data_IF_516471443644
#
_entry.id   IF_516471443644
#
_cell.length_a   1.000
_cell.length_b   1.000
_cell.length_c   1.000
_cell.angle_alpha   90.00
_cell.angle_beta   90.00
_cell.angle_gamma   90.00
#
_symmetry.space_group_name_H-M   'P 1'
#
loop_
_entity.id
_entity.type
_entity.pdbx_description
1 polymer ?
#
# COMPACT_ATOMS: atom_id res chain seq x y z
N UNK A 1 30.61 67.20 36.37
CA UNK A 1 29.31 67.77 35.32
C UNK A 1 29.65 68.22 33.93
N UNK A 2 29.20 67.64 32.72
CA UNK A 2 28.03 66.55 32.82
C UNK A 2 28.05 65.99 32.13
N UNK A 3 26.69 64.80 32.16
CA UNK A 3 26.68 64.01 31.59
C UNK A 3 25.88 63.82 29.94
N UNK A 4 26.63 63.15 29.25
CA UNK A 4 26.08 62.75 27.77
C UNK A 4 24.89 61.86 27.53
N UNK A 5 24.07 62.78 27.47
CA UNK A 5 22.88 61.56 27.45
C UNK A 5 22.23 61.53 25.70
N UNK A 6 23.08 59.93 25.70
CA UNK A 6 22.40 59.41 24.73
C UNK A 6 21.02 59.45 23.89
N UNK A 7 20.21 60.35 23.25
CA UNK A 7 19.23 60.13 22.86
C UNK A 7 19.04 59.24 22.17
N UNK A 8 17.87 58.32 23.12
CA UNK A 8 17.49 56.82 22.24
C UNK A 8 16.43 57.01 21.44
N UNK A 9 16.50 57.50 20.27
CA UNK A 9 15.49 57.56 18.91
C UNK A 9 14.19 56.50 19.78
N UNK A 10 13.31 56.74 19.90
CA UNK A 10 12.11 56.08 20.49
C UNK A 10 11.91 55.46 18.78
N UNK A 11 11.22 54.26 18.47
CA UNK A 11 11.06 53.76 17.05
C UNK A 11 9.56 54.48 17.33
N UNK A 12 9.73 55.73 15.94
CA UNK A 12 8.07 55.90 15.26
C UNK A 12 7.18 55.09 15.03
N UNK A 13 6.01 54.76 15.93
CA UNK A 13 4.98 53.67 15.52
C UNK A 13 4.26 54.21 15.32
N UNK A 14 4.62 53.09 13.87
CA UNK A 14 3.96 53.16 12.19
C UNK A 14 2.73 53.20 12.49
N UNK A 15 1.56 54.13 11.91
CA UNK A 15 0.54 53.93 11.80
C UNK A 15 -0.14 51.99 11.64
N UNK A 16 -0.71 51.40 12.48
CA UNK A 16 -1.18 50.05 12.55
C UNK A 16 -1.57 49.88 10.93
N UNK A 17 -2.49 50.63 10.38
CA UNK A 17 -3.08 50.75 8.86
C UNK A 17 -2.44 50.46 8.04
N UNK A 18 -1.06 51.00 7.65
CA UNK A 18 0.28 50.81 6.87
C UNK A 18 1.07 49.92 7.16
N UNK A 19 0.94 49.17 7.96
CA UNK A 19 1.90 47.99 8.51
C UNK A 19 1.69 46.75 7.47
N UNK A 20 2.39 46.18 6.35
CA UNK A 20 2.19 45.72 5.27
C UNK A 20 1.83 43.97 5.90
N UNK A 21 2.55 43.95 7.35
CA UNK A 21 1.97 42.65 7.51
C UNK A 21 0.31 42.35 7.68
N UNK A 22 -0.07 43.60 8.58
CA UNK A 22 -1.61 43.77 9.10
C UNK A 22 -2.18 43.76 8.22
N UNK A 23 -1.97 44.78 6.81
CA UNK A 23 -2.95 44.97 5.65
C UNK A 23 -3.16 43.75 4.81
N UNK A 24 -1.83 42.67 5.09
CA UNK A 24 -1.95 41.19 4.44
C UNK A 24 -3.06 40.39 5.38
N UNK A 25 -2.83 40.63 6.30
CA UNK A 25 -4.05 39.33 6.94
C UNK A 25 -5.10 40.07 7.03
N UNK A 26 -5.65 41.27 6.75
CA UNK A 26 -6.89 42.35 6.25
C UNK A 26 -7.17 41.37 5.07
N UNK A 27 -6.44 41.69 4.10
CA UNK A 27 -6.59 40.70 2.65
C UNK A 27 -6.67 39.60 2.45
N UNK A 28 -5.95 39.10 3.31
CA UNK A 28 -6.54 37.60 3.86
C UNK A 28 -7.87 37.01 3.64
N UNK A 29 -8.41 37.38 5.04
CA UNK A 29 -9.56 37.47 6.05
C UNK A 29 -10.27 37.90 5.15
N UNK A 30 -10.05 39.17 4.35
CA UNK A 30 -11.41 39.27 3.81
C UNK A 30 -11.21 38.67 2.00
N UNK A 31 -10.60 38.39 1.49
CA UNK A 31 -10.90 37.22 0.71
C UNK A 31 -11.33 35.99 1.09
N UNK A 32 -10.63 35.48 2.04
CA UNK A 32 -11.15 33.95 2.67
C UNK A 32 -13.12 34.03 3.19
N UNK A 33 -13.71 35.47 3.51
CA UNK A 33 -15.11 35.92 4.04
C UNK A 33 -15.66 35.67 2.56
N UNK A 34 -14.93 36.54 1.32
CA UNK A 34 -15.53 36.59 0.18
C UNK A 34 -15.86 35.72 -0.25
N UNK A 35 -15.01 34.31 -0.09
CA UNK A 35 -14.92 33.20 -0.83
C UNK A 35 -15.77 32.36 -0.28
N UNK A 36 -15.61 32.12 1.26
CA UNK A 36 -17.22 31.51 1.72
C UNK A 36 -18.06 32.12 1.75
N UNK A 37 -18.51 32.93 1.62
CA UNK A 37 -19.78 33.80 1.54
C UNK A 37 -20.51 33.66 -0.22
N UNK A 38 -19.76 33.61 -0.58
CA UNK A 38 -19.64 33.27 -2.41
C UNK A 38 -20.07 31.54 -2.63
N UNK A 39 -19.13 30.84 -2.13
CA UNK A 39 -19.52 29.14 -2.13
C UNK A 39 -20.65 29.08 -0.97
N UNK A 40 -21.22 29.58 -0.20
CA UNK A 40 -22.06 29.45 0.71
C UNK A 40 -23.55 29.86 -0.26
N UNK A 41 -23.16 31.38 -1.14
CA UNK A 41 -24.18 31.52 -1.85
C UNK A 41 -24.73 30.69 -3.28
N UNK A 42 -23.56 30.16 -3.28
CA UNK A 42 -23.69 28.87 -4.78
C UNK A 42 -24.49 27.81 -4.29
N UNK A 43 -24.31 27.10 -3.04
CA UNK A 43 -24.49 26.06 -2.47
C UNK A 43 -26.13 26.22 -2.07
N UNK A 44 -26.48 27.18 -1.48
CA UNK A 44 -27.71 28.00 -1.04
C UNK A 44 -28.80 28.08 -2.44
N UNK A 45 -28.17 28.37 -3.44
CA UNK A 45 -28.67 28.49 -4.68
C UNK A 45 -28.98 27.71 -5.80
N UNK A 46 -28.07 26.52 -5.43
CA UNK A 46 -28.61 25.12 -6.01
C UNK A 46 -29.24 24.36 -5.55
N UNK A 47 -28.89 23.88 -3.83
CA UNK A 47 -30.13 23.68 -3.02
C UNK A 47 -31.65 24.05 -3.16
N UNK A 48 -31.97 25.58 -3.15
CA UNK A 48 -33.29 26.09 -3.96
C UNK A 48 -33.72 26.10 -4.93
N UNK A 49 -33.03 25.44 -6.04
CA UNK A 49 -33.35 25.50 -7.15
C UNK A 49 -33.83 23.77 -7.22
N UNK A 50 -33.46 23.11 -6.69
CA UNK A 50 -33.07 21.72 -6.53
C UNK A 50 -34.21 21.05 -5.90
N UNK A 51 -34.60 21.74 -4.65
CA UNK A 51 -35.65 22.08 -3.87
C UNK A 51 -37.12 21.79 -4.66
N UNK A 52 -37.28 23.10 -5.40
CA UNK A 52 -38.09 23.53 -6.14
C UNK A 52 -38.29 22.68 -7.86
N UNK A 53 -37.36 21.99 -8.01
CA UNK A 53 -37.25 21.02 -8.82
C UNK A 53 -37.85 19.58 -8.45
N UNK A 54 -38.06 19.28 -6.95
CA UNK A 54 -38.45 18.41 -6.57
C UNK A 54 -37.46 17.05 -6.72
N UNK A 55 -36.46 17.29 -7.01
CA UNK A 55 -35.41 16.52 -6.81
C UNK A 55 -34.54 16.06 -5.55
N UNK A 56 -34.48 14.87 -5.30
CA UNK A 56 -34.03 14.91 -3.47
C UNK A 56 -32.86 14.80 -4.03
N UNK A 57 -32.40 16.10 -2.95
CA UNK A 57 -31.20 16.37 -2.88
C UNK A 57 -30.40 16.37 -1.50
N UNK A 58 -28.83 16.62 -1.56
CA UNK A 58 -28.02 16.40 -0.15
C UNK A 58 -27.77 14.61 0.16
N UNK A 59 -27.20 14.45 1.18
CA UNK A 59 -26.86 13.67 1.87
C UNK A 59 -27.61 12.14 2.37
N UNK A 60 -29.24 12.41 1.95
CA UNK A 60 -30.33 11.36 2.73
C UNK A 60 -30.54 10.09 2.03
N UNK A 61 -29.63 10.02 0.48
CA UNK A 61 -29.64 9.27 -0.41
C UNK A 61 -28.73 7.91 0.68
N UNK A 62 -27.83 8.63 1.07
CA UNK A 62 -26.98 7.41 1.71
C UNK A 62 -27.60 6.86 3.01
N UNK A 63 -28.41 6.64 3.65
CA UNK A 63 -29.73 6.04 4.54
C UNK A 63 -30.43 5.19 3.67
N UNK A 64 -30.68 5.75 2.28
CA UNK A 64 -31.99 4.76 1.34
C UNK A 64 -31.20 3.34 1.12
N UNK A 65 -31.97 2.16 0.80
CA UNK A 65 -31.47 1.07 0.42
C UNK A 65 -30.85 0.91 -0.67
N UNK A 66 -29.45 0.12 -0.80
CA UNK A 66 -28.69 -0.13 -1.75
C UNK A 66 -29.21 -0.97 -3.03
N UNK A 67 -30.07 -2.22 -2.99
CA UNK A 67 -30.80 -2.60 -3.76
C UNK A 67 -30.09 -3.77 -4.50
N UNK A 68 -28.42 -3.65 -4.34
CA UNK A 68 -28.01 -4.06 -5.28
C UNK A 68 -26.94 -5.07 -4.02
N UNK A 69 -26.32 -6.20 -5.23
CA UNK A 69 -25.37 -6.82 -3.92
C UNK A 69 -23.75 -6.64 -4.38
N UNK A 70 -22.75 -6.95 -3.42
CA UNK A 70 -21.48 -6.32 -3.66
C UNK A 70 -20.76 -8.00 -3.71
N UNK A 71 -19.80 -8.25 -4.86
CA UNK A 71 -19.33 -9.82 -4.66
C UNK A 71 -18.49 -9.84 -3.57
N UNK A 72 -17.50 -9.10 -3.34
CA UNK A 72 -16.64 -8.50 -1.72
C UNK A 72 -16.93 -8.12 -1.11
N UNK A 73 -17.10 -8.47 0.17
CA UNK A 73 -17.46 -7.81 1.20
C UNK A 73 -16.26 -8.43 2.49
N UNK A 74 -15.35 -7.31 3.00
CA UNK A 74 -14.73 -7.65 4.34
C UNK A 74 -16.16 -7.39 5.51
N UNK A 75 -16.61 -6.03 5.32
CA UNK A 75 -17.45 -5.95 6.48
C UNK A 75 -18.92 -6.55 6.10
N UNK A 76 -20.09 -6.85 7.30
CA UNK A 76 -21.07 -7.53 6.46
C UNK A 76 -21.93 -6.82 5.67
N UNK A 77 -22.74 -6.74 4.96
CA UNK A 77 -23.48 -6.45 3.19
C UNK A 77 -24.16 -7.05 2.82
N UNK A 78 -25.57 -6.68 2.76
CA UNK A 78 -26.19 -7.28 1.61
C UNK A 78 -27.27 -6.55 1.10
N UNK A 79 -28.03 -6.53 -0.10
CA UNK A 79 -28.80 -5.58 -0.32
C UNK A 79 -29.96 -4.46 -0.13
N UNK A 80 -30.16 -5.48 1.37
CA UNK A 80 -31.24 -4.30 1.90
C UNK A 80 -29.77 -3.28 3.00
N UNK A 81 -29.04 -3.38 2.81
CA UNK A 81 -28.08 -2.58 3.42
C UNK A 81 -27.82 -1.12 2.66
N UNK A 82 -28.15 -0.06 3.40
CA UNK A 82 -28.21 1.54 2.95
C UNK A 82 -26.57 1.53 1.92
N UNK A 83 -27.13 2.88 1.06
CA UNK A 83 -26.10 3.39 0.08
C UNK A 83 -24.71 3.48 1.08
N UNK A 84 -25.02 4.41 2.21
CA UNK A 84 -23.89 4.78 2.93
C UNK A 84 -22.82 3.45 3.29
N UNK A 85 -23.57 2.36 3.51
CA UNK A 85 -22.78 1.50 4.01
C UNK A 85 -22.05 0.48 2.49
N UNK A 86 -22.78 0.74 1.34
CA UNK A 86 -22.32 0.16 0.11
C UNK A 86 -21.08 1.23 -0.37
N UNK A 87 -20.84 2.28 -0.19
CA UNK A 87 -19.77 3.08 -0.35
C UNK A 87 -18.89 2.62 0.34
N UNK A 88 -19.29 2.66 1.78
CA UNK A 88 -18.19 2.14 2.82
C UNK A 88 -17.37 0.50 2.56
N UNK A 89 -18.20 -0.34 2.03
CA UNK A 89 -17.63 -1.61 1.55
C UNK A 89 -17.02 -1.61 0.76
N UNK A 90 -17.00 -0.50 -0.67
CA UNK A 90 -16.48 0.10 -2.10
C UNK A 90 -15.09 0.44 -1.43
N UNK A 91 -15.29 1.54 -0.64
CA UNK A 91 -14.00 2.24 -0.08
C UNK A 91 -12.51 1.27 0.71
N UNK A 92 -13.39 0.41 0.95
CA UNK A 92 -12.70 -0.90 2.34
C UNK A 92 -11.55 -1.73 1.01
N UNK A 93 -12.87 -2.08 0.37
CA UNK A 93 -12.43 -2.89 -1.08
C UNK A 93 -11.18 -2.45 -1.81
N UNK A 94 -11.54 -1.07 -2.32
CA UNK A 94 -10.12 -0.48 -3.15
C UNK A 94 -9.03 -0.21 -1.77
N UNK A 95 -9.54 -0.22 -1.09
CA UNK A 95 -8.31 0.05 -0.30
C UNK A 95 -7.16 -1.09 0.30
N UNK A 96 -8.20 -2.19 0.15
CA UNK A 96 -7.70 -3.95 0.39
C UNK A 96 -6.79 -3.90 -1.08
N UNK A 97 -7.88 -3.58 -2.07
CA UNK A 97 -6.92 -3.80 -3.24
C UNK A 97 -5.60 -3.49 -3.75
N UNK A 98 -5.91 -1.83 -3.19
CA UNK A 98 -4.55 -1.41 -3.19
C UNK A 98 -3.61 -1.44 -2.65
N UNK A 99 -3.88 -1.89 -1.13
CA UNK A 99 -2.68 -2.39 -0.28
C UNK A 99 -1.84 -3.60 -1.10
N UNK A 100 -2.70 -4.52 -1.76
CA UNK A 100 -2.08 -5.83 -1.75
C UNK A 100 -1.47 -5.76 -2.60
N UNK A 101 -2.22 -5.09 -3.55
CA UNK A 101 -1.41 -4.58 -5.25
C UNK A 101 -0.06 -4.01 -5.10
N UNK A 102 -0.07 -2.72 -4.42
CA UNK A 102 0.86 -1.92 -4.28
C UNK A 102 2.31 -2.55 -3.95
N UNK A 103 2.27 -3.78 -3.02
CA UNK A 103 2.96 -4.71 -1.86
C UNK A 103 3.31 -5.64 -3.02
N UNK A 104 2.34 -6.54 -4.36
CA UNK A 104 3.03 -7.26 -4.97
C UNK A 104 3.79 -6.93 -6.15
N UNK A 105 2.68 -5.57 -6.27
CA UNK A 105 3.93 -4.81 -7.93
C UNK A 105 5.06 -4.16 -7.29
N UNK A 106 5.18 -3.99 -6.01
CA UNK A 106 6.36 -3.12 -5.69
C UNK A 106 7.44 -4.63 -6.07
N UNK A 107 7.35 -5.56 -5.48
CA UNK A 107 7.92 -6.37 -5.39
C UNK A 107 8.45 -7.20 -6.80
N UNK A 108 7.93 -7.22 -7.25
CA UNK A 108 7.61 -7.68 -9.12
C UNK A 108 8.50 -7.01 -10.42
N UNK A 109 7.69 -5.52 -9.74
CA UNK A 109 8.25 -4.78 -10.41
C UNK A 109 9.78 -4.27 -9.84
N UNK A 110 9.86 -4.41 -8.67
CA UNK A 110 11.69 -4.34 -8.65
C UNK A 110 12.16 -5.36 -9.35
N UNK A 111 12.15 -6.63 -9.02
CA UNK A 111 12.74 -7.58 -9.45
C UNK A 111 12.89 -7.56 -10.81
N UNK A 112 11.68 -7.40 -11.55
CA UNK A 112 11.44 -7.09 -12.90
C UNK A 112 12.54 -6.17 -13.32
N UNK A 113 12.37 -4.58 -12.85
CA UNK A 113 13.43 -3.74 -13.24
C UNK A 113 14.81 -4.13 -12.78
N UNK A 114 15.40 -4.72 -12.21
CA UNK A 114 17.13 -5.37 -11.96
C UNK A 114 17.00 -6.28 -12.62
N UNK A 115 16.12 -7.33 -13.15
CA UNK A 115 16.53 -8.21 -13.94
C UNK A 115 16.59 -8.05 -15.84
N UNK A 116 15.76 -6.78 -16.25
CA UNK A 116 16.09 -5.86 -17.51
C UNK A 116 17.99 -5.35 -17.20
N UNK A 117 18.70 -5.24 -16.39
CA UNK A 117 19.75 -4.85 -16.07
C UNK A 117 20.73 -5.99 -16.07
N UNK A 118 20.20 -7.50 -16.08
CA UNK A 118 20.83 -8.44 -15.93
C UNK A 118 22.16 -8.87 -16.94
N UNK A 119 22.95 -9.27 -17.09
CA UNK A 119 24.25 -9.69 -17.96
C UNK A 119 23.76 -10.60 -18.53
N UNK A 120 22.75 -11.60 -17.45
CA UNK A 120 22.11 -13.18 -18.66
C UNK A 120 20.75 -12.28 -19.77
N UNK A 121 21.58 -12.73 -20.67
CA UNK A 121 20.48 -12.58 -22.39
C UNK A 121 19.04 -12.57 -22.09
N UNK A 122 18.18 -14.03 -21.18
CA UNK A 122 17.51 -14.83 -21.40
C UNK A 122 16.63 -13.82 -20.11
N UNK A 123 17.53 -13.59 -18.77
CA UNK A 123 16.68 -13.27 -17.80
C UNK A 123 16.43 -11.31 -18.57
N UNK A 124 16.91 -10.56 -18.52
CA UNK A 124 16.76 -9.77 -19.56
C UNK A 124 15.72 -9.34 -20.94
N UNK A 125 15.80 -10.29 -21.48
CA UNK A 125 14.67 -10.24 -22.60
C UNK A 125 13.21 -11.00 -21.87
N UNK A 126 13.25 -11.52 -21.16
CA UNK A 126 12.27 -12.17 -20.43
C UNK A 126 11.52 -11.21 -19.68
N UNK A 127 12.02 -9.84 -19.16
CA UNK A 127 11.57 -9.35 -18.73
C UNK A 127 11.43 -7.77 -19.42
N UNK A 128 12.22 -7.90 -20.49
CA UNK A 128 11.58 -6.79 -21.19
C UNK A 128 10.24 -6.98 -22.13
N UNK A 129 10.04 -8.32 -22.35
CA UNK A 129 9.16 -8.83 -22.91
C UNK A 129 7.48 -8.63 -21.77
N UNK A 130 7.84 -8.94 -20.62
CA UNK A 130 6.77 -8.57 -19.65
C UNK A 130 6.59 -7.34 -19.69
N UNK A 131 7.27 -6.27 -19.23
CA UNK A 131 7.46 -4.75 -19.49
C UNK A 131 6.50 -4.44 -20.67
N UNK A 132 7.07 -4.90 -22.04
CA UNK A 132 6.58 -4.13 -23.21
C UNK A 132 5.36 -4.81 -23.14
N UNK A 133 4.49 -6.05 -22.68
CA UNK A 133 3.38 -6.72 -22.66
C UNK A 133 2.30 -6.04 -22.25
N UNK A 134 2.57 -5.58 -20.38
CA UNK A 134 1.99 -4.82 -20.15
C UNK A 134 1.77 -3.49 -19.62
N UNK A 135 2.51 -2.82 -20.49
CA UNK A 135 2.45 -1.14 -21.07
C UNK A 135 1.61 -1.17 -22.12
N UNK A 136 1.83 -2.30 -22.63
CA UNK A 136 1.41 -1.54 -24.02
C UNK A 136 -0.63 -2.50 -24.13
N UNK A 137 -0.83 -3.47 -23.09
CA UNK A 137 -1.77 -3.35 -23.15
C UNK A 137 -2.89 -2.60 -22.18
N UNK A 138 -4.23 -2.50 -22.94
CA UNK A 138 -5.17 -1.63 -21.60
C UNK A 138 -5.35 -2.62 -20.44
N UNK A 139 -5.75 -1.96 -19.30
CA UNK A 139 -5.42 -2.59 -18.32
C UNK A 139 -6.93 -3.33 -18.22
N UNK A 140 -7.87 -2.89 -18.45
CA UNK A 140 -9.22 -3.46 -18.61
C UNK A 140 -9.08 -4.91 -19.54
N UNK A 141 -8.53 -4.84 -20.24
CA UNK A 141 -8.06 -5.76 -21.51
C UNK A 141 -7.36 -7.42 -20.31
N UNK A 142 -6.19 -6.19 -19.80
CA UNK A 142 -5.82 -7.59 -18.48
C UNK A 142 -6.64 -8.17 -17.66
N UNK A 143 -7.83 -7.18 -17.27
CA UNK A 143 -8.42 -7.86 -15.97
C UNK A 143 -9.66 -8.59 -16.58
N UNK A 144 -9.91 -8.46 -17.89
CA UNK A 144 -10.81 -9.64 -18.69
C UNK A 144 -10.36 -10.66 -18.82
N UNK A 145 -9.18 -10.56 -19.17
CA UNK A 145 -7.81 -12.06 -19.73
C UNK A 145 -7.78 -12.69 -18.55
N UNK A 146 -7.47 -12.69 -17.33
CA UNK A 146 -7.23 -13.02 -15.80
C UNK A 146 -9.00 -13.67 -15.10
N UNK A 147 -9.61 -12.82 -15.80
CA UNK A 147 -11.34 -12.81 -15.21
C UNK A 147 -11.82 -14.38 -16.03
N UNK A 148 -12.15 -13.92 -17.77
CA UNK A 148 -12.36 -14.51 -18.40
C UNK A 148 -11.30 -15.57 -19.11
N UNK A 149 -10.29 -15.24 -19.50
CA UNK A 149 -9.30 -16.44 -20.32
C UNK A 149 -8.70 -16.88 -19.02
N UNK A 150 -8.50 -17.11 -17.96
CA UNK A 150 -8.12 -17.82 -17.04
C UNK A 150 -8.73 -18.79 -15.70
N UNK A 151 -9.36 -17.46 -15.43
CA UNK A 151 -10.50 -17.93 -14.08
C UNK A 151 -10.88 -19.01 -14.29
N UNK A 152 -12.45 -18.17 -15.25
CA UNK A 152 -13.28 -18.69 -15.83
C UNK A 152 -13.06 -20.39 -16.62
N UNK A 153 -11.89 -20.26 -16.98
CA UNK A 153 -11.42 -21.76 -17.70
C UNK A 153 -11.15 -23.15 -16.56
N UNK A 154 -11.35 -22.35 -15.34
CA UNK A 154 -10.70 -23.27 -14.56
C UNK A 154 -12.07 -24.20 -13.76
N UNK A 155 -11.47 -25.68 -13.29
CA UNK A 155 -12.48 -26.52 -13.30
C UNK A 155 -13.95 -26.40 -12.18
N UNK A 156 -15.03 -26.70 -12.78
CA UNK A 156 -16.12 -26.27 -11.57
C UNK A 156 -15.53 -26.91 -10.28
N UNK A 157 -16.53 -26.51 -9.68
CA UNK A 157 -16.27 -26.24 -7.81
C UNK A 157 -15.84 -28.39 -7.20
N UNK A 158 -16.54 -28.94 -7.98
CA UNK A 158 -16.40 -30.01 -7.69
C UNK A 158 -15.60 -31.07 -8.07
N UNK A 159 -14.15 -30.66 -9.18
CA UNK A 159 -13.65 -30.96 -9.85
C UNK A 159 -12.41 -30.26 -9.34
N UNK A 160 -12.30 -29.22 -8.27
CA UNK A 160 -11.65 -28.59 -7.32
C UNK A 160 -10.08 -28.74 -7.43
N UNK A 161 -9.11 -27.77 -8.72
CA UNK A 161 -7.16 -28.42 -8.28
C UNK A 161 -6.95 -28.01 -6.48
N UNK A 162 -6.68 -28.63 -6.26
CA UNK A 162 -6.12 -29.18 -4.61
C UNK A 162 -5.04 -28.27 -4.94
N UNK A 163 -4.34 -27.87 -4.21
CA UNK A 163 -2.92 -26.86 -3.80
C UNK A 163 -2.26 -27.14 -2.44
N UNK A 164 -1.27 -27.34 -2.65
CA UNK A 164 -0.53 -27.04 -1.18
C UNK A 164 -1.05 -26.26 0.07
N UNK A 165 -0.57 -26.60 1.04
CA UNK A 165 -1.87 -26.12 2.59
C UNK A 165 -3.07 -26.03 2.73
N UNK A 166 -3.40 -27.52 1.78
CA UNK A 166 -4.74 -27.35 1.82
C UNK A 166 -5.77 -26.15 1.44
N UNK A 167 -5.35 -25.81 -0.15
CA UNK A 167 -5.98 -24.60 -0.58
C UNK A 167 -6.89 -25.16 -1.76
N UNK A 168 -7.37 -24.41 -2.27
CA UNK A 168 -7.89 -25.22 -3.72
C UNK A 168 -8.48 -23.55 -4.78
N UNK A 169 -8.50 -24.29 -6.13
CA UNK A 169 -8.50 -23.29 -6.83
C UNK A 169 -9.67 -23.78 -8.06
N UNK A 170 -10.50 -23.05 -8.35
CA UNK A 170 -12.07 -23.85 -9.67
C UNK A 170 -11.95 -22.22 -9.91
N UNK A 171 -13.02 -22.57 -10.43
CA UNK A 171 -14.08 -21.51 -11.64
C UNK A 171 -14.53 -20.33 -10.31
N UNK A 172 -15.20 -20.64 -9.47
CA UNK A 172 -15.56 -20.05 -8.56
C UNK A 172 -14.57 -19.20 -6.98
N UNK A 173 -12.87 -19.31 -7.25
CA UNK A 173 -12.22 -18.43 -6.87
C UNK A 173 -10.87 -19.09 -6.45
N UNK A 174 -10.33 -18.83 -5.37
CA UNK A 174 -9.03 -19.43 -4.78
C UNK A 174 -9.56 -19.56 -3.41
N UNK A 175 -9.60 -20.73 -2.80
CA UNK A 175 -9.93 -20.98 -1.14
C UNK A 175 -8.77 -21.41 -0.28
N UNK A 176 -8.52 -20.65 0.45
CA UNK A 176 -7.29 -21.35 1.88
C UNK A 176 -8.15 -21.14 2.88
N UNK A 177 -7.10 -21.77 4.06
CA UNK A 177 -7.43 -21.89 5.42
C UNK A 177 -7.58 -20.72 6.09
N UNK A 178 -9.23 -20.74 6.36
CA UNK A 178 -9.34 -19.15 7.53
C UNK A 178 -9.08 -19.09 8.79
N UNK A 179 -7.79 -18.43 9.35
CA UNK A 179 -7.40 -17.84 10.69
C UNK A 179 -8.42 -18.31 11.74
N UNK A 180 -8.98 -19.04 12.39
CA UNK A 180 -9.79 -18.35 13.30
C UNK A 180 -9.28 -18.33 14.68
N UNK A 181 -9.52 -16.80 15.05
CA UNK A 181 -8.78 -16.40 16.60
C UNK A 181 -9.17 -17.06 17.91
N UNK A 182 -8.97 -17.53 18.11
CA UNK A 182 -9.50 -18.02 19.37
C UNK A 182 -8.97 -16.93 20.74
N UNK A 183 -9.43 -16.76 22.06
CA UNK A 183 -9.37 -16.44 23.38
C UNK A 183 -7.83 -16.38 23.74
N UNK A 184 -7.23 -15.38 23.89
CA UNK A 184 -5.39 -15.23 24.22
C UNK A 184 -4.70 -14.82 22.67
N UNK A 185 -5.89 -14.91 21.77
CA UNK A 185 -4.80 -14.10 20.54
C UNK A 185 -4.17 -12.83 20.38
N UNK A 186 -4.81 -12.31 20.89
CA UNK A 186 -4.23 -10.86 21.07
C UNK A 186 -2.56 -10.96 21.59
N UNK A 187 -2.36 -11.88 22.52
CA UNK A 187 -0.73 -11.51 22.93
C UNK A 187 0.03 -11.94 22.02
N UNK A 188 -0.17 -12.72 20.80
CA UNK A 188 0.32 -12.77 19.22
C UNK A 188 0.56 -11.31 19.02
N UNK A 189 0.00 -10.80 18.78
CA UNK A 189 0.18 -9.49 18.13
C UNK A 189 0.92 -8.62 19.09
N UNK A 190 0.71 -8.56 20.28
CA UNK A 190 1.57 -7.49 21.46
C UNK A 190 2.93 -8.04 21.75
N UNK A 191 3.32 -9.79 21.28
CA UNK A 191 4.35 -10.24 21.16
C UNK A 191 5.02 -9.85 19.80
N UNK A 192 4.25 -9.56 18.37
CA UNK A 192 5.18 -9.16 17.35
C UNK A 192 5.19 -8.24 17.59
N UNK A 193 4.56 -6.66 17.77
CA UNK A 193 5.04 -5.60 18.10
C UNK A 193 6.03 -5.63 18.77
N UNK A 194 6.10 -6.28 20.46
CA UNK A 194 7.40 -5.96 20.70
C UNK A 194 8.26 -6.83 20.45
N UNK A 195 8.63 -7.56 19.56
CA UNK A 195 9.45 -8.50 18.51
C UNK A 195 10.40 -7.31 17.42
N UNK A 196 9.16 -6.66 16.78
CA UNK A 196 9.43 -5.14 15.40
C UNK A 196 10.19 -4.50 16.77
N UNK A 197 9.91 -3.81 17.77
CA UNK A 197 10.27 -2.81 18.53
C UNK A 197 11.84 -2.98 19.17
N UNK A 198 12.13 -4.43 19.65
CA UNK A 198 13.60 -5.27 19.89
C UNK A 198 14.31 -5.36 19.00
N UNK A 199 13.72 -5.65 17.58
CA UNK A 199 14.63 -5.88 16.26
C UNK A 199 14.76 -4.71 15.66
N UNK A 200 14.57 -3.19 16.09
CA UNK A 200 14.66 -2.25 15.48
C UNK A 200 15.86 -1.20 16.60
N UNK A 201 15.23 -1.79 17.86
CA UNK A 201 16.39 -1.79 18.40
C UNK A 201 18.00 -2.35 18.73
N UNK A 202 18.24 -3.84 18.14
CA UNK A 202 18.99 -4.25 18.16
C UNK A 202 19.53 -3.62 16.55
N UNK A 203 18.79 -3.55 15.73
CA UNK A 203 19.60 -2.91 14.53
C UNK A 203 19.98 -1.72 14.62
N UNK A 204 19.52 -1.06 15.39
CA UNK A 204 20.11 0.35 15.83
C UNK A 204 21.35 0.00 16.37
N UNK A 205 21.95 -0.91 17.66
CA UNK A 205 22.59 -0.89 18.59
C UNK A 205 23.19 -1.45 17.73
N UNK A 206 23.82 -2.81 16.89
CA UNK A 206 24.23 -3.23 16.16
C UNK A 206 24.88 -2.53 15.08
N UNK A 207 24.20 -1.27 14.13
CA UNK A 207 24.94 -0.30 13.27
C UNK A 207 25.69 0.58 14.09
N UNK A 208 25.18 0.72 15.38
CA UNK A 208 26.43 2.12 16.36
C UNK A 208 27.83 1.08 16.48
N UNK A 209 27.21 -0.02 16.74
CA UNK A 209 28.58 -1.00 17.14
C UNK A 209 29.75 -1.33 15.51
N UNK A 210 29.13 -1.56 14.73
CA UNK A 210 29.81 -1.69 13.35
C UNK A 210 30.51 -0.60 12.86
N UNK A 211 29.96 0.83 13.33
CA UNK A 211 30.71 2.21 12.89
C UNK A 211 31.58 2.13 14.17
N UNK A 212 31.90 1.92 15.24
CA UNK A 212 32.46 1.99 16.14
C UNK A 212 33.78 0.97 16.01
N UNK A 213 33.53 -0.23 15.64
CA UNK A 213 34.24 -1.36 15.82
C UNK A 213 34.86 -1.88 14.07
N UNK A 214 33.88 -1.60 13.44
CA UNK A 214 33.78 -2.27 12.23
C UNK A 214 33.29 -3.35 12.09
N UNK A 215 33.23 -4.32 13.46
CA UNK A 215 32.48 -5.85 13.52
C UNK A 215 31.14 -5.48 12.79
N UNK A 216 30.82 -6.58 11.78
CA UNK A 216 29.28 -7.33 12.01
C UNK A 216 28.34 -7.71 12.80
N UNK A 217 27.09 -7.53 12.88
CA UNK A 217 26.22 -8.28 14.00
C UNK A 217 25.31 -8.92 12.93
N UNK A 218 24.90 -9.95 13.12
CA UNK A 218 23.57 -10.76 12.45
C UNK A 218 22.44 -10.73 12.88
N UNK A 219 22.49 -8.84 12.19
CA UNK A 219 20.94 -8.37 12.86
C UNK A 219 19.90 -9.15 12.04
N UNK A 220 19.62 -9.59 10.64
CA UNK A 220 19.22 -10.02 9.80
C UNK A 220 18.47 -11.46 11.12
N UNK A 221 19.23 -12.06 11.10
CA UNK A 221 18.59 -13.55 12.05
C UNK A 221 18.44 -13.76 13.40
N UNK A 222 18.62 -12.25 14.13
CA UNK A 222 18.46 -12.22 15.15
C UNK A 222 17.04 -11.16 15.40
N UNK A 223 17.04 -10.56 13.84
CA UNK A 223 15.67 -9.66 14.39
C UNK A 223 14.67 -10.75 13.75
N UNK A 224 14.76 -12.22 12.88
CA UNK A 224 14.41 -12.62 12.49
C UNK A 224 13.46 -14.12 13.88
N UNK A 225 14.23 -14.06 14.40
CA UNK A 225 14.14 -14.77 15.71
C UNK A 225 13.20 -14.22 16.85
N UNK A 226 13.87 -12.85 16.67
CA UNK A 226 12.54 -11.91 17.96
C UNK A 226 11.23 -11.70 17.02
N UNK A 227 11.02 -11.34 15.74
CA UNK A 227 9.61 -11.21 14.95
C UNK A 227 8.84 -12.47 15.32
N UNK A 228 9.60 -13.59 14.87
CA UNK A 228 8.89 -14.89 14.76
C UNK A 228 8.85 -15.69 15.82
N UNK A 229 9.96 -15.50 16.86
CA UNK A 229 10.33 -16.52 17.89
C UNK A 229 9.21 -15.85 18.79
N UNK A 230 9.03 -14.42 18.95
CA UNK A 230 8.43 -13.80 20.37
C UNK A 230 6.64 -14.24 19.91
N UNK A 231 6.38 -14.14 18.82
CA UNK A 231 4.79 -14.48 18.66
C UNK A 231 5.00 -16.18 18.85
N UNK A 232 5.60 -16.73 18.32
CA UNK A 232 5.83 -18.09 18.51
C UNK A 232 5.60 -18.93 20.00
N UNK A 233 6.15 -18.31 20.94
CA UNK A 233 6.59 -18.23 22.31
C UNK A 233 4.97 -17.65 22.74
N UNK A 234 4.61 -16.27 22.53
CA UNK A 234 2.82 -16.25 22.88
C UNK A 234 2.09 -16.95 22.34
N UNK A 235 2.08 -17.44 21.47
CA UNK A 235 0.88 -18.74 20.89
C UNK A 235 1.29 -19.97 21.53
N UNK A 236 2.27 -20.59 21.72
CA UNK A 236 2.97 -21.66 22.88
C UNK A 236 2.51 -21.16 24.10
N UNK A 237 2.61 -20.30 24.80
CA UNK A 237 1.88 -20.06 26.05
C UNK A 237 0.65 -19.85 26.32
N UNK A 238 0.04 -19.38 25.50
CA UNK A 238 -1.42 -18.79 25.50
C UNK A 238 -2.37 -20.27 24.56
N UNK A 239 -1.88 -21.33 24.64
CA UNK A 239 -2.23 -22.67 24.73
C UNK A 239 -2.74 -23.21 23.62
N UNK A 240 -2.13 -22.38 22.32
CA UNK A 240 -2.54 -22.71 20.48
C UNK A 240 -3.57 -21.94 20.31
N UNK A 241 -4.06 -21.08 20.79
CA UNK A 241 -4.99 -20.20 20.06
C UNK A 241 -6.00 -19.90 19.09
N UNK A 242 -4.71 -19.97 17.76
CA UNK A 242 -4.84 -19.97 16.81
C UNK A 242 -5.33 -21.24 15.96
N UNK A 243 -6.76 -20.99 15.68
CA UNK A 243 -7.23 -22.65 14.52
C UNK A 243 -6.83 -22.31 13.39
N UNK A 244 -7.14 -23.24 12.43
CA UNK A 244 -7.45 -22.84 11.10
C UNK A 244 -8.70 -23.89 10.37
N UNK A 245 -9.39 -22.91 9.71
CA UNK A 245 -10.71 -23.72 9.56
C UNK A 245 -9.85 -23.97 7.88
N UNK A 246 -10.25 -25.14 7.21
CA UNK A 246 -9.91 -25.98 5.79
C UNK A 246 -11.03 -25.65 5.28
N UNK A 247 -11.03 -25.39 3.98
CA UNK A 247 -11.59 -25.66 2.84
C UNK A 247 -11.96 -27.12 2.54
N UNK A 248 -13.31 -27.45 2.85
CA UNK A 248 -13.67 -28.85 2.52
C UNK A 248 -14.55 -28.94 1.25
N UNK A 249 -14.15 -29.78 0.45
CA UNK A 249 -14.96 -30.04 -0.68
C UNK A 249 -15.95 -31.35 -0.85
N UNK A 250 -17.06 -29.85 -0.63
CA UNK A 250 -18.67 -31.30 -0.77
C UNK A 250 -19.12 -31.66 -2.49
N UNK A 251 -19.93 -32.25 -2.38
CA UNK A 251 -20.59 -32.64 -3.94
C UNK A 251 -20.69 -31.23 -5.06
N UNK A 252 -21.19 -30.23 -4.40
CA UNK A 252 -21.30 -28.89 -5.48
C UNK A 252 -20.60 -27.86 -4.86
N UNK A 253 -20.39 -28.07 -4.10
CA UNK A 253 -19.09 -27.00 -3.98
C UNK A 253 -18.12 -26.96 -2.25
N UNK A 254 -17.30 -25.72 -2.66
CA UNK A 254 -16.29 -25.72 -1.05
C UNK A 254 -17.21 -25.33 0.22
N UNK A 255 -16.79 -25.69 1.37
CA UNK A 255 -17.23 -25.04 2.66
C UNK A 255 -16.42 -25.21 3.62
N UNK A 256 -16.62 -23.88 4.40
CA UNK A 256 -15.10 -23.54 5.31
C UNK A 256 -14.06 -22.48 4.53
N UNK A 257 -13.00 -22.44 5.41
CA UNK A 257 -12.05 -21.76 4.80
C UNK A 257 -12.41 -20.37 4.54
N UNK A 258 -11.63 -19.47 3.80
CA UNK A 258 -11.21 -17.80 3.25
C UNK A 258 -11.74 -18.45 1.34
N UNK A 259 -12.23 -17.56 1.05
CA UNK A 259 -13.01 -17.55 -0.28
C UNK A 259 -12.23 -16.27 -0.97
N UNK A 260 -11.45 -16.00 -1.50
CA UNK A 260 -10.83 -15.20 -2.47
C UNK A 260 -11.77 -15.23 -3.82
N UNK A 261 -13.05 -14.12 -4.07
CA UNK A 261 -13.68 -14.64 -5.51
C UNK A 261 -12.95 -14.26 -6.51
N UNK A 262 -12.97 -14.54 -8.08
CA UNK A 262 -12.51 -14.28 -9.78
C UNK A 262 -12.57 -12.96 -9.69
N UNK A 263 -13.39 -11.75 -9.29
CA UNK A 263 -13.20 -10.69 -9.49
C UNK A 263 -12.05 -9.88 -9.06
N UNK A 264 -12.45 -10.48 -7.44
CA UNK A 264 -11.31 -9.64 -6.29
C UNK A 264 -9.62 -9.87 -7.35
N UNK A 265 -9.46 -11.38 -7.57
CA UNK A 265 -8.06 -12.15 -8.14
C UNK A 265 -8.00 -11.14 -9.31
N UNK A 266 -9.06 -11.36 -10.39
CA UNK A 266 -8.68 -10.90 -11.67
C UNK A 266 -8.18 -9.28 -12.03
N UNK A 267 -9.03 -8.41 -10.84
CA UNK A 267 -8.67 -7.10 -10.34
C UNK A 267 -7.31 -6.98 -9.45
N UNK A 268 -7.15 -7.85 -8.77
CA UNK A 268 -5.93 -7.88 -8.01
C UNK A 268 -4.70 -8.05 -9.14
N UNK A 269 -4.73 -9.23 -9.40
CA UNK A 269 -3.55 -9.94 -10.65
C UNK A 269 -2.88 -8.91 -11.81
N UNK A 270 -4.39 -8.54 -12.44
CA UNK A 270 -4.28 -7.23 -13.51
C UNK A 270 -3.64 -6.27 -12.81
N UNK A 271 -4.12 -5.51 -11.99
CA UNK A 271 -3.55 -4.23 -11.45
C UNK A 271 -2.02 -4.51 -10.97
N UNK A 272 -2.00 -5.72 -10.23
CA UNK A 272 -0.24 -5.52 -9.86
C UNK A 272 0.99 -5.83 -11.22
N UNK A 273 0.40 -6.85 -11.99
CA UNK A 273 0.69 -6.81 -13.23
C UNK A 273 1.37 -5.87 -14.31
N UNK A 274 0.02 -5.17 -14.19
CA UNK A 274 0.19 -3.59 -15.02
C UNK A 274 0.98 -2.52 -14.09
N UNK A 275 0.91 -2.55 -12.97
CA UNK A 275 1.93 -1.38 -12.43
C UNK A 275 3.39 -1.92 -12.05
N UNK A 276 3.43 -3.48 -11.92
CA UNK A 276 4.96 -3.66 -11.82
C UNK A 276 5.47 -3.45 -13.19
N UNK A 277 4.93 -3.42 -14.11
CA UNK A 277 5.40 -2.68 -15.26
C UNK A 277 6.32 -1.45 -15.57
N UNK A 278 5.46 -0.54 -14.65
CA UNK A 278 5.97 0.75 -14.72
C UNK A 278 6.77 0.92 -13.43
N UNK A 279 6.22 0.33 -12.23
CA UNK A 279 7.41 0.17 -11.48
C UNK A 279 9.23 -0.16 -11.90
N UNK A 280 8.89 -0.95 -12.81
CA UNK A 280 10.37 -1.81 -13.24
C UNK A 280 10.78 -1.22 -14.23
N UNK A 281 10.11 0.00 -15.08
CA UNK A 281 10.34 1.37 -16.03
C UNK A 281 11.38 2.08 -14.72
N UNK A 282 10.37 2.69 -14.09
CA UNK A 282 11.34 3.61 -12.51
C UNK A 282 12.51 2.56 -12.14
N UNK A 283 12.52 1.56 -11.34
CA UNK A 283 13.39 1.18 -11.39
C UNK A 283 14.89 0.93 -12.24
N UNK A 284 14.68 0.74 -13.42
CA UNK A 284 15.57 0.37 -14.20
C UNK A 284 16.05 1.82 -14.37
N UNK A 285 14.89 3.05 -14.57
CA UNK A 285 16.05 4.35 -14.54
C UNK A 285 16.61 5.08 -13.55
N UNK A 286 16.10 5.05 -12.69
CA UNK A 286 17.04 5.12 -11.50
C UNK A 286 18.24 4.36 -10.86
N UNK A 287 18.49 3.33 -11.69
CA UNK A 287 19.56 2.42 -11.44
C UNK A 287 20.68 3.32 -12.44
N UNK A 288 19.82 3.66 -13.49
CA UNK A 288 20.88 4.17 -14.74
C UNK A 288 20.98 5.73 -14.45
N UNK A 289 20.28 6.27 -13.47
CA UNK A 289 20.81 7.84 -13.11
C UNK A 289 21.86 7.55 -12.27
N UNK A 290 22.37 6.58 -11.27
CA UNK A 290 23.78 6.09 -10.87
C UNK A 290 24.86 6.53 -11.78
N UNK A 291 25.98 7.22 -10.87
CA UNK A 291 26.94 7.50 -12.03
C UNK A 291 27.56 6.82 -12.60
N UNK A 292 28.55 6.20 -13.34
CA UNK A 292 29.32 4.69 -13.62
C UNK A 292 30.58 5.14 -12.96
N UNK A 293 30.92 6.07 -13.02
CA UNK A 293 32.75 6.44 -11.75
C UNK A 293 32.14 5.38 -10.26
N UNK A 294 30.80 5.59 -9.62
CA UNK A 294 30.49 4.98 -8.61
C UNK A 294 30.67 3.62 -8.62
N UNK A 295 30.16 2.83 -9.67
CA UNK A 295 30.84 1.74 -9.70
C UNK A 295 32.04 1.10 -10.02
N UNK A 296 32.37 1.88 -10.99
CA UNK A 296 34.09 1.76 -11.71
C UNK A 296 35.22 1.57 -9.71
N UNK A 297 34.81 2.85 -9.36
CA UNK A 297 35.38 2.87 -8.11
C UNK A 297 34.76 1.53 -7.09
N UNK A 298 34.11 1.35 -7.06
CA UNK A 298 33.47 0.57 -6.29
C UNK A 298 34.37 -1.06 -6.82
N UNK A 299 34.09 -1.28 -8.14
CA UNK A 299 34.80 -2.65 -8.64
C UNK A 299 36.31 -2.50 -8.41
N UNK A 300 37.15 -1.52 -8.34
CA UNK A 300 38.49 -1.26 -8.24
C UNK A 300 38.90 -1.30 -6.66
N UNK A 301 37.83 -1.28 -5.78
CA UNK A 301 37.96 -1.86 -4.35
C UNK A 301 37.54 -3.55 -4.17
N UNK A 302 37.69 -4.21 -5.47
CA UNK A 302 37.11 -5.43 -5.37
C UNK A 302 35.89 -6.38 -5.19
N UNK A 303 34.99 -5.01 -5.00
CA UNK A 303 33.52 -5.19 -4.41
C UNK A 303 32.81 -6.38 -5.66
N UNK A 304 32.41 -7.58 -5.42
CA UNK A 304 31.41 -8.59 -6.91
C UNK A 304 30.33 -7.12 -7.06
N UNK A 305 29.98 -7.86 -8.34
CA UNK A 305 28.80 -7.26 -8.95
C UNK A 305 27.95 -6.74 -8.14
N UNK A 306 27.10 -8.42 -7.71
CA UNK A 306 26.04 -8.01 -6.40
C UNK A 306 26.27 -7.45 -5.50
N UNK A 307 27.29 -7.08 -5.05
CA UNK A 307 27.85 -6.30 -3.67
C UNK A 307 27.74 -5.16 -3.72
N UNK A 308 28.27 -4.42 -5.45
CA UNK A 308 28.06 -3.42 -5.58
C UNK A 308 26.65 -2.90 -5.96
N UNK A 309 25.81 -3.60 -6.52
CA UNK A 309 24.40 -3.53 -6.79
C UNK A 309 23.77 -3.10 -5.55
N UNK A 310 23.50 -4.20 -4.54
CA UNK A 310 23.20 -4.22 -3.03
C UNK A 310 23.62 -2.64 -2.26
N UNK A 311 24.89 -2.39 -2.51
CA UNK A 311 25.32 -1.86 -1.49
C UNK A 311 25.83 -0.27 -2.35
N UNK A 312 26.19 -0.13 -3.51
CA UNK A 312 26.05 1.34 -3.57
C UNK A 312 24.84 1.77 -4.62
N UNK A 313 24.73 1.20 -5.65
CA UNK A 313 23.40 1.64 -6.94
C UNK A 313 22.62 1.33 -6.58
N UNK A 314 21.61 0.20 -5.91
CA UNK A 314 20.46 0.45 -5.63
C UNK A 314 20.03 1.43 -4.63
N UNK A 315 21.02 1.29 -3.12
CA UNK A 315 20.72 2.32 -2.51
C UNK A 315 20.31 3.94 -3.19
N UNK A 316 21.32 4.41 -3.61
CA UNK A 316 21.15 5.80 -4.42
C UNK A 316 19.76 5.49 -5.62
N UNK A 317 20.23 4.86 -6.46
CA UNK A 317 18.61 4.98 -7.27
C UNK A 317 17.26 5.14 -6.80
N UNK A 318 17.25 4.12 -5.12
CA UNK A 318 15.68 4.42 -4.61
C UNK A 318 15.78 5.98 -3.61
N UNK A 319 16.67 7.08 -4.27
CA UNK A 319 16.79 8.55 -3.75
C UNK A 319 16.13 9.13 -4.80
N UNK A 320 16.44 8.64 -6.04
CA UNK A 320 15.96 9.12 -7.29
C UNK A 320 14.50 8.99 -7.59
N UNK A 321 14.45 7.65 -7.40
CA UNK A 321 12.72 7.01 -7.38
C UNK A 321 11.97 7.42 -6.35
#
# INVERSE_FOLDING_TARGET
>A
MASQDVLREEPSRGSFINDPKIRGIFFQVLVVVLLVAGVWWIAHNVIDNLTRLRIASGFGFLKGRAGFDISESAIAYSSDSTYGRAILVGLINTVIVAIVGIITATIIGFVIGIGRLSQNWLIRKICTVYVEVFRNIPPLLVIFFWYSGVLAVLPAPRDSIGLPFGSFLNQRGFYFPRAVWGDGSWLIFVALLVGIAMAWFVARKARQRQMATGQQFPVFWTSAALIVGLPLLAYALSGFPLSFDYPKQSTFNLTGGFQVRPEFLSLYLALSCYTAAFIAEIVRAGIRGVSAGQTEAAGALGLRSGSILRLVVVPQAMRIV
#
